data_IF_515812850199
#
_entry.id   IF_515812850199
#
_cell.length_a   1.000
_cell.length_b   1.000
_cell.length_c   1.000
_cell.angle_alpha   90.00
_cell.angle_beta   90.00
_cell.angle_gamma   90.00
#
_symmetry.space_group_name_H-M   'P 1'
#
loop_
_entity.id
_entity.type
_entity.pdbx_description
1 polymer ?
#
# COMPACT_ATOMS: atom_id res chain seq x y z
N UNK A 1 -1.46 -6.39 -2.72
CA UNK A 1 -1.29 -4.81 -2.12
C UNK A 1 -0.64 -4.20 -2.16
N UNK A 2 -0.80 -2.94 -2.57
CA UNK A 2 -0.20 -2.06 -2.12
C UNK A 2 -0.43 -0.56 -2.03
N UNK A 3 -0.40 -0.60 -0.54
CA UNK A 3 -1.00 0.64 0.27
C UNK A 3 -0.16 1.81 -0.39
N UNK A 4 -0.68 2.71 -0.60
CA UNK A 4 -0.14 4.57 -0.69
C UNK A 4 -0.75 5.69 -0.18
N UNK A 5 0.02 6.24 1.21
CA UNK A 5 -0.29 7.24 1.31
C UNK A 5 0.07 8.54 0.55
N UNK A 6 -1.17 9.15 -0.36
CA UNK A 6 -1.18 10.37 -0.61
C UNK A 6 -0.81 11.91 0.55
N UNK A 7 0.39 12.32 0.16
CA UNK A 7 0.66 14.01 1.16
C UNK A 7 -0.68 14.84 1.08
N UNK A 8 -1.25 14.84 0.18
CA UNK A 8 -2.71 15.95 -0.42
C UNK A 8 -4.16 15.16 0.49
N UNK A 9 -3.85 14.24 0.88
CA UNK A 9 -4.89 13.47 1.72
C UNK A 9 -4.66 13.74 3.31
N UNK A 10 -3.54 14.54 3.77
CA UNK A 10 -3.35 15.25 4.99
C UNK A 10 -3.42 17.23 4.25
N UNK A 11 -3.50 17.70 3.34
CA UNK A 11 -3.26 19.03 2.71
C UNK A 11 -1.79 19.48 2.52
N UNK A 12 -1.31 17.98 2.87
CA UNK A 12 0.20 18.50 2.38
C UNK A 12 0.86 18.10 1.30
N UNK A 13 1.90 19.41 0.36
CA UNK A 13 2.45 18.86 -0.58
C UNK A 13 4.04 18.62 -0.28
N UNK A 14 3.92 17.05 -1.23
CA UNK A 14 5.43 16.19 -0.40
C UNK A 14 6.43 17.32 -0.50
N UNK A 15 7.37 17.75 1.00
CA UNK A 15 8.72 18.27 0.99
C UNK A 15 9.64 17.92 0.04
N UNK A 16 9.58 16.44 -0.56
CA UNK A 16 10.69 16.11 -1.27
C UNK A 16 11.63 17.42 -2.52
N UNK A 17 12.62 17.31 -3.04
CA UNK A 17 13.02 17.74 -3.81
C UNK A 17 11.87 17.76 -5.71
N UNK A 18 11.58 16.74 -5.96
CA UNK A 18 10.66 16.96 -7.23
C UNK A 18 9.28 16.89 -6.47
N UNK A 19 8.83 17.17 -5.26
CA UNK A 19 7.77 17.67 -4.70
C UNK A 19 6.87 16.70 -4.87
N UNK A 20 6.59 15.28 -5.15
CA UNK A 20 5.98 13.89 -5.84
C UNK A 20 6.19 12.89 -4.36
N UNK A 21 5.58 12.16 -4.04
CA UNK A 21 5.35 10.91 -3.42
C UNK A 21 6.69 10.03 -3.75
N UNK A 22 7.49 9.42 -3.42
CA UNK A 22 8.56 8.63 -3.48
C UNK A 22 8.55 7.29 -3.31
N UNK A 23 9.73 6.31 -3.05
CA UNK A 23 9.64 5.21 -2.67
C UNK A 23 8.68 5.10 -1.51
N UNK A 24 7.91 3.70 -1.36
CA UNK A 24 7.02 3.50 -0.20
C UNK A 24 7.67 4.00 1.75
N UNK A 25 7.00 4.30 2.11
CA UNK A 25 8.07 4.59 3.33
C UNK A 25 7.36 2.83 4.11
N UNK A 26 7.98 2.74 5.43
CA UNK A 26 7.90 1.58 6.13
C UNK A 26 6.66 1.48 6.88
N UNK A 27 5.58 2.42 7.30
CA UNK A 27 4.35 2.05 7.52
C UNK A 27 3.28 2.18 6.08
N UNK A 28 3.90 2.42 4.71
CA UNK A 28 3.02 1.98 3.61
C UNK A 28 3.76 0.72 3.69
N UNK A 29 4.74 -0.01 3.62
CA UNK A 29 4.71 -1.37 3.36
C UNK A 29 4.12 -2.03 4.87
N UNK A 30 4.39 -1.38 6.33
CA UNK A 30 3.51 -2.65 7.20
C UNK A 30 1.92 -2.19 6.89
N UNK A 31 1.53 -1.31 6.40
CA UNK A 31 -0.08 -1.23 6.37
C UNK A 31 -0.93 -2.62 5.18
N UNK A 32 0.13 -2.19 4.34
CA UNK A 32 0.30 -3.28 3.14
C UNK A 32 0.31 -4.94 3.33
N UNK A 33 1.47 -4.90 4.60
CA UNK A 33 1.01 -6.64 4.94
C UNK A 33 0.07 -6.92 6.16
N UNK A 34 -0.16 -5.60 6.64
CA UNK A 34 -1.51 -6.26 7.46
C UNK A 34 -2.73 -6.67 6.90
N UNK A 35 -2.91 -5.87 5.66
CA UNK A 35 -4.36 -5.85 4.95
C UNK A 35 -3.93 -7.43 4.12
N UNK A 36 -2.64 -7.83 3.59
CA UNK A 36 -2.52 -8.89 3.17
C UNK A 36 -2.62 -10.06 3.99
N UNK A 37 -2.32 -9.76 5.09
CA UNK A 37 -2.43 -11.16 6.15
C UNK A 37 -4.17 -11.59 6.38
N UNK A 38 -4.81 -10.33 6.53
CA UNK A 38 -6.29 -10.58 6.75
C UNK A 38 -7.38 -11.01 5.20
N UNK A 39 -6.86 -10.81 4.49
CA UNK A 39 -7.44 -11.32 3.11
C UNK A 39 -7.03 -12.74 2.69
N UNK A 40 -5.37 -12.97 2.60
CA UNK A 40 -4.40 -13.88 1.76
C UNK A 40 -5.70 -15.27 2.09
N UNK A 41 -5.83 -15.69 3.47
CA UNK A 41 -6.81 -17.03 4.03
C UNK A 41 -8.32 -16.82 3.90
N UNK A 42 -8.85 -15.55 2.93
CA UNK A 42 -10.28 -15.63 2.40
C UNK A 42 -10.15 -16.46 1.17
N UNK A 43 -9.20 -16.47 0.50
CA UNK A 43 -8.99 -16.97 -0.39
C UNK A 43 -9.39 -18.44 -0.64
N UNK A 44 -10.43 -18.87 -1.91
CA UNK A 44 -10.96 -20.51 -1.95
C UNK A 44 -9.55 -21.18 -2.05
N UNK A 45 -9.72 -22.59 -1.36
CA UNK A 45 -8.66 -23.52 -2.04
C UNK A 45 -8.73 -23.80 -3.94
N UNK A 46 -7.21 -23.65 -3.95
CA UNK A 46 -6.84 -24.01 -5.21
C UNK A 46 -7.07 -22.47 -6.38
N UNK A 47 -7.43 -21.64 -5.97
CA UNK A 47 -7.47 -20.35 -6.44
C UNK A 47 -6.26 -19.95 -6.64
N UNK A 48 -5.62 -19.64 -7.78
CA UNK A 48 -4.52 -19.43 -8.64
C UNK A 48 -4.38 -18.09 -9.27
N UNK A 49 -5.33 -17.37 -9.49
CA UNK A 49 -5.63 -15.83 -10.22
C UNK A 49 -4.48 -15.21 -9.61
N UNK A 50 -3.73 -14.61 -10.41
CA UNK A 50 -3.53 -12.90 -10.18
C UNK A 50 -4.44 -12.11 -9.68
N UNK A 51 -3.83 -11.72 -8.47
CA UNK A 51 -4.94 -10.16 -8.02
C UNK A 51 -3.95 -9.23 -7.21
N UNK A 52 -4.09 -7.78 -7.54
CA UNK A 52 -3.42 -7.03 -7.32
C UNK A 52 -4.04 -6.26 -6.38
#
# INVERSE_FOLDING_TARGET
VDYREKQYAQGKIPNTFMRREGAPKERELLCGRVIDRSIRPLFPKGFFHEVQ
#
